data_IF_563951236064
#
_entry.id   IF_563951236064
#
_cell.length_a   1.000
_cell.length_b   1.000
_cell.length_c   1.000
_cell.angle_alpha   90.00
_cell.angle_beta   90.00
_cell.angle_gamma   90.00
#
_symmetry.space_group_name_H-M   'P 1'
#
loop_
_entity.id
_entity.type
_entity.pdbx_description
1 polymer ?
#
# COMPACT_ATOMS: atom_id res chain seq x y z
N UNK A 1 -8.28 8.96 13.79
CA UNK A 1 -6.67 8.93 13.65
C UNK A 1 -6.21 7.64 13.65
N UNK A 2 -6.08 7.30 14.98
CA UNK A 2 -5.64 5.63 14.83
C UNK A 2 -5.94 5.16 13.95
N UNK A 3 -7.75 5.11 13.27
CA UNK A 3 -8.05 4.13 12.35
C UNK A 3 -7.65 4.59 10.98
N UNK A 4 -7.68 5.79 10.56
CA UNK A 4 -6.77 6.40 9.10
C UNK A 4 -5.22 5.51 9.28
N UNK A 5 -4.56 5.36 10.82
CA UNK A 5 -3.15 5.43 10.76
C UNK A 5 -3.07 3.53 10.54
N UNK A 6 -3.85 2.86 10.89
CA UNK A 6 -4.39 1.43 10.84
C UNK A 6 -4.38 0.79 9.01
N UNK A 7 -4.95 2.15 8.59
CA UNK A 7 -5.25 1.38 7.08
C UNK A 7 -3.98 2.18 6.11
N UNK A 8 -3.72 2.77 6.50
CA UNK A 8 -1.98 3.32 6.08
C UNK A 8 -0.71 1.83 6.22
N UNK A 9 -1.07 1.24 6.94
CA UNK A 9 -0.52 0.57 6.80
C UNK A 9 -0.86 -0.95 6.40
N UNK A 10 -1.94 -0.95 6.08
CA UNK A 10 -2.46 -2.18 5.23
C UNK A 10 -2.82 -2.01 3.75
N UNK A 11 -3.07 -0.42 3.33
CA UNK A 11 -2.72 -0.15 1.83
C UNK A 11 -1.21 0.29 2.26
N UNK A 12 0.09 -0.59 1.63
CA UNK A 12 1.21 -0.06 2.12
C UNK A 12 1.61 1.41 1.35
N UNK A 13 1.40 2.70 1.87
CA UNK A 13 2.04 3.35 1.80
C UNK A 13 3.72 3.10 1.65
N UNK A 14 4.73 4.16 0.64
CA UNK A 14 5.58 4.15 1.15
C UNK A 14 6.42 4.68 2.17
N UNK A 15 7.41 4.02 3.02
CA UNK A 15 7.75 3.97 4.41
C UNK A 15 7.04 2.59 5.01
N UNK A 16 5.76 2.15 5.12
CA UNK A 16 5.79 0.93 5.90
C UNK A 16 5.08 -0.33 4.68
N UNK A 17 5.78 -0.25 3.55
CA UNK A 17 5.59 -1.61 2.47
C UNK A 17 6.31 -2.10 2.69
N UNK A 18 7.57 -2.46 3.45
CA UNK A 18 8.37 -3.39 3.50
C UNK A 18 8.06 -4.70 4.17
N UNK A 19 6.75 -4.88 4.40
CA UNK A 19 6.29 -6.16 5.39
C UNK A 19 5.28 -6.94 4.06
N UNK A 20 4.99 -5.91 3.28
CA UNK A 20 4.54 -6.80 1.83
C UNK A 20 5.24 -7.81 1.15
N UNK A 21 6.68 -7.11 0.85
CA UNK A 21 7.51 -7.78 -0.29
C UNK A 21 8.14 -9.04 0.83
N UNK A 22 8.49 -8.71 2.02
CA UNK A 22 9.05 -9.83 2.98
C UNK A 22 7.43 -11.44 3.10
N UNK A 23 6.37 -10.83 3.54
CA UNK A 23 4.98 -11.48 3.28
C UNK A 23 5.10 -12.76 1.98
N UNK A 24 5.41 -11.72 0.41
CA UNK A 24 5.28 -12.70 -0.81
C UNK A 24 6.38 -13.46 -0.51
N UNK A 25 7.44 -12.92 -0.22
CA UNK A 25 8.83 -14.11 -0.46
C UNK A 25 8.49 -15.49 0.54
N UNK A 26 7.95 -15.40 1.86
CA UNK A 26 7.77 -16.27 2.38
C UNK A 26 6.53 -17.07 2.27
N UNK A 27 5.50 -16.51 1.87
CA UNK A 27 4.46 -16.94 1.70
C UNK A 27 3.84 -18.45 0.73
N UNK A 28 3.18 -18.89 0.88
CA UNK A 28 2.97 -20.13 -0.15
C UNK A 28 1.97 -19.55 -1.42
N UNK A 29 2.09 -19.86 -2.35
CA UNK A 29 2.03 -19.37 -3.89
C UNK A 29 0.09 -18.93 -4.05
N UNK A 30 -0.45 -19.64 -3.22
CA UNK A 30 -1.80 -18.95 -2.67
C UNK A 30 -2.20 -18.55 -1.81
N UNK A 31 -1.41 -18.68 -1.03
CA UNK A 31 -1.45 -17.10 0.12
C UNK A 31 -0.95 -15.81 -0.25
N UNK A 32 -0.12 -15.77 -0.75
CA UNK A 32 -0.01 -14.45 -1.40
C UNK A 32 -0.92 -13.98 -2.78
N UNK A 33 -1.55 -15.29 -3.52
CA UNK A 33 -3.05 -14.63 -4.19
C UNK A 33 -3.54 -13.79 -3.50
N UNK A 34 -4.02 -14.57 -2.64
CA UNK A 34 -5.24 -14.06 -1.06
C UNK A 34 -4.76 -12.31 -0.69
N UNK A 35 -3.59 -12.52 -0.59
CA UNK A 35 -2.88 -11.59 0.23
C UNK A 35 -2.82 -10.07 -0.70
N UNK A 36 -2.54 -10.24 -1.82
CA UNK A 36 -2.54 -9.19 -2.95
C UNK A 36 -4.01 -8.67 -3.09
N UNK A 37 -5.08 -9.91 -3.38
CA UNK A 37 -6.02 -9.65 -4.05
C UNK A 37 -7.18 -9.24 -3.14
N UNK A 38 -6.83 -9.38 -1.78
CA UNK A 38 -8.03 -9.06 -1.05
C UNK A 38 -7.97 -8.73 -0.52
N UNK A 39 -6.87 -8.71 0.59
CA UNK A 39 -6.44 -7.52 1.63
C UNK A 39 -5.70 -5.99 2.05
N UNK A 40 -5.36 -5.98 0.27
CA UNK A 40 -4.67 -4.33 -0.39
C UNK A 40 -6.25 -4.04 -0.68
N UNK A 41 -7.18 -4.58 -1.66
CA UNK A 41 -8.07 -3.74 -1.93
C UNK A 41 -9.36 -3.72 -0.22
N UNK A 42 -9.24 -4.34 0.13
CA UNK A 42 -9.59 -4.07 1.69
C UNK A 42 -9.48 -2.81 2.57
N UNK A 43 -7.95 -2.66 2.30
CA UNK A 43 -7.54 -1.27 3.08
C UNK A 43 -7.72 -0.25 2.13
N UNK A 44 -8.10 0.07 0.66
CA UNK A 44 -8.70 0.59 -0.07
C UNK A 44 -10.06 1.17 0.33
N UNK A 45 -10.59 0.04 -0.09
CA UNK A 45 -12.01 0.03 0.78
C UNK A 45 -12.72 0.90 1.74
N UNK A 46 -11.66 0.57 2.68
CA UNK A 46 -11.25 1.75 4.15
C UNK A 46 -11.35 2.59 4.19
N UNK A 47 -10.38 2.89 3.85
CA UNK A 47 -9.79 4.72 3.68
C UNK A 47 -10.93 4.92 2.76
N UNK A 48 -11.50 4.72 1.62
CA UNK A 48 -13.07 5.29 1.21
C UNK A 48 -13.99 5.93 2.10
N UNK A 49 -14.46 4.83 2.87
CA UNK A 49 -15.37 4.73 3.95
C UNK A 49 -15.03 5.75 4.77
N UNK A 50 -13.73 5.79 5.47
CA UNK A 50 -13.20 7.44 6.49
C UNK A 50 -13.02 8.40 5.82
N UNK A 51 -13.10 8.74 4.50
CA UNK A 51 -12.88 9.62 4.57
C UNK A 51 -14.08 10.46 4.67
N UNK A 52 -15.45 9.70 3.98
CA UNK A 52 -16.53 9.96 4.16
C UNK A 52 -16.72 10.61 5.67
N UNK A 53 -16.56 9.47 6.33
CA UNK A 53 -17.13 10.34 7.79
C UNK A 53 -15.84 11.16 8.03
N UNK A 54 -14.28 11.17 7.77
CA UNK A 54 -13.63 12.79 8.62
C UNK A 54 -13.21 13.47 7.29
N UNK A 55 -14.60 13.73 6.29
CA UNK A 55 -14.84 14.97 5.67
C UNK A 55 -13.54 16.09 5.92
N UNK A 56 -14.47 16.40 6.82
CA UNK A 56 -13.40 18.18 7.50
C UNK A 56 -12.06 18.23 7.66
N UNK A 57 -11.76 16.97 8.44
CA UNK A 57 -10.35 17.09 8.51
C UNK A 57 -9.28 16.44 8.34
N UNK A 58 -10.09 15.71 7.15
CA UNK A 58 -9.24 14.76 5.89
C UNK A 58 -9.00 16.17 4.85
N UNK A 59 -9.56 16.86 4.81
CA UNK A 59 -9.70 18.22 3.25
C UNK A 59 -8.29 18.90 3.70
N UNK A 60 -8.04 19.11 4.97
CA UNK A 60 -6.51 19.73 5.32
C UNK A 60 -4.92 18.95 4.42
N UNK A 61 -5.45 17.87 4.97
CA UNK A 61 -4.46 16.62 5.31
C UNK A 61 -4.19 15.65 3.93
N UNK A 62 -5.58 16.00 2.67
CA UNK A 62 -5.17 15.68 1.27
C UNK A 62 -4.40 16.00 0.58
N UNK A 63 -4.14 17.09 0.39
CA UNK A 63 -3.15 17.23 -0.42
C UNK A 63 -1.37 17.35 -0.24
N UNK A 64 -1.33 17.01 1.31
CA UNK A 64 -0.12 16.56 1.76
C UNK A 64 0.32 14.87 1.27
N UNK A 65 -1.19 14.23 1.80
CA UNK A 65 -1.40 12.54 1.49
C UNK A 65 -1.06 12.38 -0.04
N UNK A 66 -1.60 13.35 -0.69
CA UNK A 66 -1.61 12.76 -2.19
C UNK A 66 0.09 13.06 -3.02
N UNK A 67 0.85 14.27 -2.31
CA UNK A 67 2.17 14.44 -2.36
C UNK A 67 3.37 13.50 -2.16
N UNK A 68 2.62 12.37 -0.97
CA UNK A 68 3.84 11.61 -0.49
C UNK A 68 3.35 10.22 -1.41
N UNK A 69 1.87 9.82 -1.36
CA UNK A 69 1.48 8.47 -2.57
C UNK A 69 2.42 9.09 -3.56
N UNK A 70 2.29 9.77 -4.00
CA UNK A 70 3.01 10.04 -5.82
C UNK A 70 4.42 10.03 -5.67
N UNK A 71 5.09 10.52 -4.53
CA UNK A 71 6.87 10.16 -4.12
C UNK A 71 7.06 9.00 -4.30
N UNK A 72 6.08 8.35 -3.33
CA UNK A 72 6.02 7.02 -2.63
C UNK A 72 5.85 5.88 -4.18
N UNK A 73 5.45 6.26 -5.20
CA UNK A 73 5.23 5.27 -6.35
C UNK A 73 6.16 6.05 -7.19
N UNK A 74 6.73 6.63 -7.54
CA UNK A 74 8.05 7.33 -7.95
C UNK A 74 9.00 6.11 -7.49
N UNK A 75 9.52 6.20 -6.34
CA UNK A 75 10.42 5.24 -5.53
C UNK A 75 9.79 4.04 -5.94
N UNK A 76 8.77 3.42 -5.59
CA UNK A 76 8.65 1.79 -5.27
C UNK A 76 8.79 1.62 -7.06
N UNK A 77 8.32 2.00 -8.36
CA UNK A 77 8.64 1.88 -9.30
C UNK A 77 9.98 1.64 -9.66
N UNK A 78 10.55 2.50 -9.34
CA UNK A 78 12.22 2.67 -9.33
C UNK A 78 13.06 1.60 -8.66
N UNK A 79 12.37 1.20 -7.30
CA UNK A 79 12.75 -0.19 -6.78
C UNK A 79 12.55 -1.35 -7.70
N UNK A 80 11.20 -1.27 -8.56
CA UNK A 80 10.51 -2.77 -8.62
C UNK A 80 11.89 -2.65 -10.18
N UNK A 81 12.22 -2.13 -10.80
CA UNK A 81 13.18 -2.26 -11.54
C UNK A 81 14.93 -3.12 -11.14
N UNK A 82 14.96 -2.78 -10.10
CA UNK A 82 16.43 -3.32 -9.94
C UNK A 82 16.10 -4.60 -8.77
N UNK A 83 15.00 -5.15 -9.20
CA UNK A 83 14.36 -6.40 -8.49
C UNK A 83 14.78 -7.54 -8.90
N UNK A 84 15.63 -8.04 -8.67
CA UNK A 84 15.88 -9.90 -9.71
C UNK A 84 14.73 -10.98 -9.31
N UNK A 85 14.65 -11.03 -7.51
CA UNK A 85 13.44 -12.42 -7.78
C UNK A 85 11.82 -11.86 -8.06
N UNK A 86 11.23 -12.75 -8.42
CA UNK A 86 9.87 -12.26 -9.50
C UNK A 86 8.67 -12.20 -8.34
N UNK A 87 8.90 -13.26 -7.44
CA UNK A 87 7.47 -12.74 -5.90
C UNK A 87 8.40 -11.47 -5.76
N UNK A 88 9.30 -11.10 -5.55
CA UNK A 88 9.63 -9.47 -4.77
C UNK A 88 9.27 -8.30 -5.67
N UNK A 89 9.44 -8.90 -7.52
CA UNK A 89 9.03 -7.89 -8.32
C UNK A 89 7.50 -7.39 -8.23
N UNK A 90 6.45 -8.81 -8.27
CA UNK A 90 5.11 -9.16 -8.10
C UNK A 90 4.50 -7.93 -6.61
N UNK A 91 5.27 -8.15 -5.62
CA UNK A 91 4.74 -7.50 -4.63
C UNK A 91 5.10 -5.83 -4.99
N UNK A 92 6.09 -5.35 -5.20
CA UNK A 92 6.66 -3.75 -5.52
C UNK A 92 6.03 -3.64 -6.54
N UNK A 93 5.58 -4.59 -7.79
CA UNK A 93 4.40 -3.55 -8.39
C UNK A 93 3.28 -3.30 -8.02
N UNK A 94 2.72 -3.75 -6.79
CA UNK A 94 1.36 -3.68 -6.33
C UNK A 94 1.89 -2.92 -5.02
N UNK A 95 2.73 -2.50 -4.64
CA UNK A 95 2.55 -1.05 -4.24
C UNK A 95 2.57 0.19 -4.59
N UNK A 96 3.25 -0.14 -5.78
CA UNK A 96 3.53 1.19 -6.77
C UNK A 96 1.98 1.37 -7.27
N UNK A 97 1.20 0.40 -7.65
CA UNK A 97 -0.43 0.41 -8.10
C UNK A 97 -1.19 0.90 -7.00
#
# INVERSE_FOLDING_TARGET
IFSLLAFFVKMPVYGVHLWLPKAHVEAPVSGSMVLAGVLLKLGGYGMLRFFIVYKYFVMFLINFYFIYIFIGGVFSSLLCLYQFDMKSLVAYSSVAH
#
